data_IF_397734313625
#
_entry.id   IF_397734313625
#
_cell.length_a   1.000
_cell.length_b   1.000
_cell.length_c   1.000
_cell.angle_alpha   90.00
_cell.angle_beta   90.00
_cell.angle_gamma   90.00
#
_symmetry.space_group_name_H-M   'P 1'
#
loop_
_entity.id
_entity.type
_entity.pdbx_description
1 polymer ?
#
# COMPACT_ATOMS: atom_id res chain seq x y z
N UNK A 1 46.54 -24.98 14.79
CA UNK A 1 45.44 -23.76 14.94
C UNK A 1 44.89 -24.35 14.01
N UNK A 2 43.10 -24.91 13.79
CA UNK A 2 42.21 -24.99 12.79
C UNK A 2 40.79 -24.23 13.32
N UNK A 3 40.93 -23.93 14.41
CA UNK A 3 39.08 -23.56 15.16
C UNK A 3 38.58 -22.06 14.10
N UNK A 4 39.22 -21.05 13.58
CA UNK A 4 38.69 -20.15 12.84
C UNK A 4 37.59 -20.62 11.66
N UNK A 5 37.91 -21.89 10.69
CA UNK A 5 37.34 -22.50 9.71
C UNK A 5 35.78 -23.71 9.90
N UNK A 6 36.05 -23.79 11.38
CA UNK A 6 34.99 -24.47 11.97
C UNK A 6 34.05 -23.63 12.51
N UNK A 7 33.84 -22.36 13.36
CA UNK A 7 32.74 -21.24 13.39
C UNK A 7 32.29 -20.83 12.04
N UNK A 8 32.76 -20.35 11.47
CA UNK A 8 32.38 -19.50 9.66
C UNK A 8 31.56 -20.80 9.22
N UNK A 9 32.09 -22.10 9.34
CA UNK A 9 30.94 -22.55 8.74
C UNK A 9 29.31 -22.81 9.48
N UNK A 10 29.67 -23.18 10.34
CA UNK A 10 28.57 -23.31 11.69
C UNK A 10 27.17 -21.54 11.57
N UNK A 11 28.33 -20.56 11.19
CA UNK A 11 27.50 -19.25 11.30
C UNK A 11 26.88 -19.45 10.26
N UNK A 12 27.53 -19.54 9.13
CA UNK A 12 27.27 -19.56 7.61
C UNK A 12 25.46 -20.58 7.44
N UNK A 13 25.67 -22.09 7.83
CA UNK A 13 24.63 -23.19 8.22
C UNK A 13 23.73 -23.00 9.03
N UNK A 14 24.04 -22.03 10.01
CA UNK A 14 22.86 -21.23 10.93
C UNK A 14 21.88 -20.15 10.12
N UNK A 15 22.41 -19.30 9.64
CA UNK A 15 22.01 -17.94 8.78
C UNK A 15 20.95 -18.95 7.67
N UNK A 16 21.52 -19.84 6.61
CA UNK A 16 20.60 -20.36 5.74
C UNK A 16 19.70 -20.93 6.18
N UNK A 17 19.42 -22.05 7.34
CA UNK A 17 18.43 -22.93 7.74
C UNK A 17 17.72 -21.60 8.57
N UNK A 18 17.97 -20.61 9.06
CA UNK A 18 16.64 -19.44 9.34
C UNK A 18 16.12 -18.31 8.46
N UNK A 19 16.66 -18.72 7.06
CA UNK A 19 16.81 -17.82 5.91
C UNK A 19 15.36 -19.05 5.61
N UNK A 20 15.71 -20.09 5.18
CA UNK A 20 14.96 -21.56 4.96
C UNK A 20 13.55 -21.25 5.51
N UNK A 21 13.36 -21.04 6.87
CA UNK A 21 12.40 -20.98 7.95
C UNK A 21 11.93 -19.93 7.38
N UNK A 22 12.03 -18.59 7.23
CA UNK A 22 11.75 -17.00 7.32
C UNK A 22 10.62 -17.18 6.22
N UNK A 23 11.50 -17.84 4.58
CA UNK A 23 10.91 -17.93 3.75
C UNK A 23 9.77 -18.87 3.83
N UNK A 24 10.03 -20.08 4.24
CA UNK A 24 8.46 -20.91 4.44
C UNK A 24 7.73 -20.36 5.47
N UNK A 25 7.97 -19.38 6.38
CA UNK A 25 7.06 -18.62 7.12
C UNK A 25 6.43 -18.29 6.62
N UNK A 26 6.41 -16.87 5.81
CA UNK A 26 6.27 -16.23 4.73
C UNK A 26 5.38 -16.56 3.58
N UNK A 27 5.66 -18.06 3.04
CA UNK A 27 5.03 -18.70 2.00
C UNK A 27 3.60 -18.49 2.53
N UNK A 28 3.77 -19.25 4.28
CA UNK A 28 2.35 -20.19 4.85
C UNK A 28 1.86 -19.03 5.33
N UNK A 29 1.84 -17.96 5.40
CA UNK A 29 0.89 -16.15 6.58
C UNK A 29 0.59 -16.44 5.02
N UNK A 30 1.19 -15.90 3.74
CA UNK A 30 0.44 -15.60 2.20
C UNK A 30 -0.82 -16.51 1.89
N UNK A 31 -0.33 -17.43 1.52
CA UNK A 31 -1.16 -18.69 1.79
C UNK A 31 -2.49 -18.73 2.03
N UNK A 32 -2.20 -19.14 3.67
CA UNK A 32 -3.07 -19.07 4.98
C UNK A 32 -4.16 -17.49 4.77
N UNK A 33 -3.92 -16.80 4.40
CA UNK A 33 -4.79 -15.53 4.61
C UNK A 33 -5.54 -15.59 3.01
N UNK A 34 -4.97 -15.77 1.91
CA UNK A 34 -5.47 -15.61 0.72
C UNK A 34 -6.47 -16.92 0.34
N UNK A 35 -6.26 -17.84 1.28
CA UNK A 35 -7.55 -19.44 1.55
C UNK A 35 -8.58 -18.80 2.68
N UNK A 36 -7.76 -18.13 3.38
CA UNK A 36 -9.42 -17.27 4.22
C UNK A 36 -10.04 -16.55 3.40
N UNK A 37 -9.52 -15.47 2.81
CA UNK A 37 -10.05 -14.44 2.31
C UNK A 37 -11.21 -15.19 1.00
N UNK A 38 -10.34 -16.21 -0.02
CA UNK A 38 -11.58 -17.01 -0.96
C UNK A 38 -12.66 -17.49 -0.01
N UNK A 39 -12.58 -18.24 1.24
CA UNK A 39 -13.46 -18.98 1.73
C UNK A 39 -14.48 -17.62 2.11
N UNK A 40 -14.14 -16.68 2.26
CA UNK A 40 -14.89 -15.55 2.58
C UNK A 40 -15.57 -15.18 1.25
N UNK A 41 -15.32 -15.57 0.20
CA UNK A 41 -15.47 -14.39 -1.28
C UNK A 41 -16.96 -15.78 -1.21
N UNK A 42 -16.63 -16.87 -1.71
CA UNK A 42 -17.32 -18.11 -2.18
C UNK A 42 -18.86 -18.05 -1.31
N UNK A 43 -18.40 -17.35 -0.12
CA UNK A 43 -20.01 -17.38 1.16
C UNK A 43 -20.51 -18.75 1.31
N UNK A 44 -20.38 -19.97 0.89
CA UNK A 44 -20.87 -21.05 0.60
C UNK A 44 -20.08 -22.31 1.95
N UNK A 45 -19.48 -21.92 2.39
CA UNK A 45 -18.33 -22.53 3.20
C UNK A 45 -19.01 -23.60 4.66
N UNK A 46 -18.50 -24.35 4.96
CA UNK A 46 -18.56 -24.96 6.14
C UNK A 46 -17.98 -24.23 7.61
N UNK A 47 -19.07 -24.34 8.72
CA UNK A 47 -18.53 -23.09 9.80
C UNK A 47 -16.87 -23.77 9.97
N UNK A 48 -17.25 -25.25 9.89
CA UNK A 48 -15.61 -25.50 10.44
C UNK A 48 -14.73 -25.49 9.41
N UNK A 49 -14.62 -25.66 8.45
CA UNK A 49 -13.70 -24.60 7.28
C UNK A 49 -13.02 -24.13 7.16
N UNK A 50 -13.71 -23.25 7.74
CA UNK A 50 -14.28 -21.32 8.04
C UNK A 50 -13.28 -21.45 9.05
N UNK A 51 -13.29 -22.26 10.50
CA UNK A 51 -12.86 -21.55 11.72
C UNK A 51 -11.15 -22.23 11.40
N UNK A 52 -10.82 -23.33 10.74
CA UNK A 52 -9.78 -23.42 10.39
C UNK A 52 -8.61 -22.96 9.65
N UNK A 53 -9.39 -21.95 8.69
CA UNK A 53 -8.45 -20.81 7.98
C UNK A 53 -8.36 -19.96 9.00
N UNK A 54 -9.53 -19.47 9.06
CA UNK A 54 -8.73 -18.37 10.70
C UNK A 54 -7.95 -18.40 11.43
N UNK A 55 -7.77 -19.49 11.90
CA UNK A 55 -6.83 -19.87 12.82
C UNK A 55 -5.11 -20.27 11.97
N UNK A 56 -5.90 -20.61 11.13
CA UNK A 56 -4.20 -20.81 10.19
C UNK A 56 -3.48 -19.47 9.67
N UNK A 57 -4.91 -18.47 9.19
CA UNK A 57 -4.15 -17.36 9.10
C UNK A 57 -3.19 -16.78 10.29
N UNK A 58 -4.15 -16.35 11.70
CA UNK A 58 -3.79 -15.93 13.04
C UNK A 58 -2.56 -16.48 12.73
N UNK A 59 -2.59 -18.02 12.79
CA UNK A 59 -1.16 -18.48 13.35
C UNK A 59 -0.54 -18.28 12.54
N UNK A 60 -0.15 -18.38 11.21
CA UNK A 60 0.65 -17.55 10.28
C UNK A 60 1.38 -16.08 10.54
N UNK A 61 0.48 -15.42 10.85
CA UNK A 61 0.70 -13.87 11.29
C UNK A 61 1.45 -14.00 12.56
N UNK A 62 1.68 -14.45 13.37
CA UNK A 62 1.70 -14.67 14.57
C UNK A 62 3.33 -14.87 14.55
N UNK A 63 3.70 -16.51 13.74
CA UNK A 63 4.98 -16.75 13.70
C UNK A 63 5.93 -16.08 12.49
N UNK A 64 5.32 -15.38 11.19
CA UNK A 64 6.14 -14.15 10.67
C UNK A 64 6.38 -13.02 11.69
N UNK A 65 5.65 -13.21 12.57
CA UNK A 65 5.99 -11.40 13.59
C UNK A 65 7.08 -11.81 14.73
N UNK A 66 6.84 -13.26 15.37
CA UNK A 66 7.69 -13.54 16.39
C UNK A 66 9.01 -14.31 15.63
N UNK A 67 9.37 -14.44 14.41
CA UNK A 67 10.05 -15.56 13.72
C UNK A 67 11.12 -13.86 13.08
N UNK A 68 10.19 -12.96 12.69
CA UNK A 68 10.86 -12.36 11.65
C UNK A 68 11.83 -11.06 12.90
N UNK A 69 11.44 -11.17 14.32
CA UNK A 69 12.21 -10.14 15.17
C UNK A 69 13.53 -11.09 15.74
N UNK A 70 12.68 -12.38 15.78
CA UNK A 70 14.08 -13.26 16.22
C UNK A 70 15.64 -13.63 15.48
N UNK A 71 14.87 -13.35 13.74
CA UNK A 71 15.54 -13.44 13.07
C UNK A 71 16.61 -12.10 12.76
N UNK A 72 16.36 -10.61 13.22
CA UNK A 72 16.99 -9.74 13.30
C UNK A 72 18.01 -9.58 14.21
N UNK A 73 17.34 -10.13 15.19
CA UNK A 73 17.94 -10.22 16.64
C UNK A 73 19.45 -10.85 16.48
N UNK A 74 19.30 -12.18 15.60
CA UNK A 74 20.53 -13.29 15.31
C UNK A 74 21.11 -12.44 14.41
N UNK A 75 20.49 -11.94 13.59
CA UNK A 75 21.44 -11.83 12.03
C UNK A 75 21.29 -10.23 11.83
N UNK A 76 21.92 -9.16 12.74
CA UNK A 76 21.54 -7.92 12.76
C UNK A 76 21.83 -7.04 11.28
N UNK A 77 23.12 -7.75 10.78
CA UNK A 77 23.67 -7.32 9.52
C UNK A 77 23.49 -8.15 7.87
N UNK A 78 22.50 -9.26 8.39
CA UNK A 78 22.43 -10.19 7.63
C UNK A 78 21.28 -9.29 6.25
N UNK A 79 21.82 -9.58 5.31
CA UNK A 79 21.07 -8.96 3.99
C UNK A 79 20.27 -10.64 3.40
N UNK A 80 19.05 -10.45 2.74
CA UNK A 80 17.85 -11.18 2.99
C UNK A 80 18.35 -11.45 1.56
N UNK A 81 18.68 -12.64 0.81
CA UNK A 81 18.59 -12.75 -0.25
C UNK A 81 17.22 -12.55 -1.32
N UNK A 82 17.25 -11.92 -2.61
CA UNK A 82 15.96 -11.16 -3.17
C UNK A 82 15.17 -11.22 -3.31
N UNK A 83 15.53 -13.04 -3.52
CA UNK A 83 13.70 -13.72 -3.50
C UNK A 83 13.08 -14.19 -2.39
N UNK A 84 13.90 -13.92 -1.05
CA UNK A 84 13.17 -13.99 0.06
C UNK A 84 12.79 -12.74 0.86
N UNK A 85 13.82 -11.43 0.62
CA UNK A 85 13.30 -10.33 0.44
C UNK A 85 11.86 -9.60 -0.26
N UNK A 86 11.58 -10.23 -1.50
CA UNK A 86 10.60 -10.33 -2.27
C UNK A 86 9.16 -10.85 -1.44
N UNK A 87 9.53 -11.75 -1.32
CA UNK A 87 8.63 -12.66 -0.34
C UNK A 87 8.14 -11.91 1.08
N UNK A 88 8.97 -11.40 1.75
CA UNK A 88 8.80 -10.52 2.64
C UNK A 88 7.98 -9.31 2.34
N UNK A 89 8.14 -8.75 1.34
CA UNK A 89 7.32 -7.73 0.64
C UNK A 89 5.77 -8.00 -0.17
N UNK A 90 5.89 -9.29 -0.23
CA UNK A 90 4.71 -9.90 -0.71
C UNK A 90 3.81 -9.98 0.56
N UNK A 91 4.46 -10.77 1.46
CA UNK A 91 3.86 -11.16 3.24
C UNK A 91 3.25 -9.63 3.73
N UNK A 92 4.02 -8.75 3.83
CA UNK A 92 3.72 -7.08 4.25
C UNK A 92 2.62 -6.90 3.51
N UNK A 93 2.55 -6.88 2.25
CA UNK A 93 1.47 -6.41 1.45
C UNK A 93 0.33 -7.20 1.73
N UNK A 94 0.33 -8.56 1.62
CA UNK A 94 -0.65 -9.40 1.79
C UNK A 94 -1.58 -9.23 2.94
N UNK A 95 -0.60 -8.83 4.41
CA UNK A 95 -1.42 -8.80 5.99
C UNK A 95 -2.06 -7.11 5.66
N UNK A 96 -1.30 -6.47 5.15
CA UNK A 96 -1.84 -4.78 4.86
C UNK A 96 -3.39 -4.85 4.51
N UNK A 97 -3.15 -5.72 2.83
CA UNK A 97 -4.79 -5.87 2.34
C UNK A 97 -5.77 -6.58 2.95
N UNK A 98 -5.33 -7.50 3.36
CA UNK A 98 -6.34 -8.16 3.97
C UNK A 98 -6.62 -8.53 5.76
N UNK A 99 -5.72 -8.32 6.49
CA UNK A 99 -5.77 -7.84 7.69
C UNK A 99 -5.51 -6.52 7.85
N UNK A 100 -5.63 -5.45 7.38
CA UNK A 100 -5.24 -4.06 7.85
C UNK A 100 -3.90 -3.86 9.16
N UNK A 101 -2.98 -5.19 8.98
CA UNK A 101 -1.64 -5.11 10.22
C UNK A 101 -0.48 -5.27 9.13
N UNK A 102 0.57 -4.90 9.55
CA UNK A 102 2.06 -5.46 8.83
C UNK A 102 2.85 -6.49 10.46
N UNK A 103 2.38 -7.20 9.39
CA UNK A 103 3.28 -8.84 9.89
C UNK A 103 4.38 -8.49 10.40
N UNK A 104 5.50 -7.87 9.89
CA UNK A 104 7.14 -7.93 9.91
C UNK A 104 7.17 -7.05 11.39
N UNK A 105 6.09 -6.01 11.64
CA UNK A 105 6.18 -5.11 12.38
C UNK A 105 6.25 -5.78 13.90
N UNK A 106 6.90 -5.28 14.80
CA UNK A 106 6.82 -5.69 16.43
C UNK A 106 5.32 -5.31 16.82
N UNK A 107 4.53 -4.66 16.60
CA UNK A 107 3.36 -4.03 17.09
C UNK A 107 2.38 -3.90 16.14
N UNK A 108 2.59 -4.75 15.11
CA UNK A 108 1.68 -5.06 14.09
C UNK A 108 1.39 -3.19 13.33
N UNK A 109 1.89 -2.35 14.12
CA UNK A 109 1.18 -0.91 12.89
C UNK A 109 2.03 -0.84 12.30
N UNK A 110 1.81 0.33 11.70
CA UNK A 110 2.71 0.72 10.16
C UNK A 110 3.54 2.08 10.52
N UNK A 111 4.58 2.64 10.42
CA UNK A 111 4.51 3.84 10.28
C UNK A 111 4.60 4.53 8.85
N UNK A 112 3.62 5.97 8.91
CA UNK A 112 3.47 6.28 7.92
C UNK A 112 4.61 7.11 7.44
N UNK A 113 4.82 6.94 5.90
CA UNK A 113 5.85 7.17 5.27
C UNK A 113 5.94 8.00 3.51
N UNK A 114 4.45 8.14 3.85
CA UNK A 114 4.14 8.85 2.07
C UNK A 114 4.26 10.13 1.79
N UNK A 115 4.81 11.27 3.21
CA UNK A 115 5.44 12.72 2.74
C UNK A 115 6.20 12.85 2.12
N UNK A 116 7.00 12.47 2.88
CA UNK A 116 8.85 12.58 2.51
C UNK A 116 8.40 12.73 0.73
N UNK A 117 7.80 11.12 0.07
CA UNK A 117 7.97 11.17 -0.98
C UNK A 117 6.89 11.99 -1.92
N UNK A 118 5.46 12.42 -1.26
CA UNK A 118 5.08 13.34 -1.87
C UNK A 118 5.35 14.38 -2.08
N UNK A 119 6.42 15.18 -1.13
CA UNK A 119 7.02 16.31 -1.21
C UNK A 119 7.83 16.52 -2.87
N UNK A 120 9.00 15.31 -2.62
CA UNK A 120 9.57 15.26 -3.48
C UNK A 120 9.15 14.96 -4.71
N UNK A 121 8.11 14.38 -5.03
CA UNK A 121 7.08 14.64 -6.39
C UNK A 121 6.78 15.94 -6.85
N UNK A 122 5.90 16.68 -6.37
CA UNK A 122 5.19 17.87 -6.43
C UNK A 122 6.56 18.92 -6.78
N UNK A 123 7.63 18.53 -5.52
CA UNK A 123 8.66 19.66 -6.05
C UNK A 123 9.30 19.18 -7.56
N UNK A 124 9.46 18.08 -7.77
CA UNK A 124 10.16 17.94 -8.95
C UNK A 124 9.03 18.81 -10.35
N UNK A 125 7.75 18.28 -9.87
CA UNK A 125 7.05 18.71 -10.72
C UNK A 125 7.14 20.24 -10.59
N UNK A 126 7.31 20.90 -9.90
CA UNK A 126 6.85 22.82 -9.75
C UNK A 126 5.62 22.87 -9.43
N UNK A 127 4.95 22.07 -8.98
CA UNK A 127 3.39 21.80 -8.67
C UNK A 127 3.07 22.29 -7.13
N UNK A 128 2.17 22.71 -6.28
CA UNK A 128 1.99 22.76 -5.54
C UNK A 128 0.84 21.19 -5.13
N UNK A 129 0.26 21.01 -5.62
CA UNK A 129 -0.71 19.95 -5.25
C UNK A 129 -0.97 18.69 -6.80
N UNK A 130 -1.69 17.80 -6.62
CA UNK A 130 -1.61 16.82 -7.51
C UNK A 130 -2.55 17.64 -8.77
N UNK A 131 -3.66 18.20 -8.59
CA UNK A 131 -4.57 18.78 -9.39
C UNK A 131 -4.29 20.16 -10.23
N UNK A 132 -3.45 21.15 -9.67
CA UNK A 132 -2.96 21.76 -10.18
C UNK A 132 -1.63 21.60 -11.57
N UNK A 133 -1.33 20.38 -11.21
CA UNK A 133 -0.15 19.58 -12.56
C UNK A 133 -0.96 19.70 -13.56
N UNK A 134 -2.95 19.16 -13.54
CA UNK A 134 -3.73 18.71 -14.99
C UNK A 134 -4.11 19.76 -15.44
N UNK A 135 -4.36 20.82 -14.53
CA UNK A 135 -4.31 22.42 -15.22
C UNK A 135 -3.92 22.83 -15.83
N UNK A 136 -2.30 22.81 -15.88
CA UNK A 136 -0.96 23.20 -16.02
C UNK A 136 -0.95 24.02 -17.34
N UNK A 137 -2.24 23.37 -18.20
CA UNK A 137 -2.37 23.88 -19.92
C UNK A 137 -2.50 25.58 -19.77
N UNK A 138 -2.96 26.00 -18.40
CA UNK A 138 -3.44 27.64 -18.79
C UNK A 138 -1.97 28.47 -17.71
N UNK A 139 -2.08 29.66 -18.30
CA UNK A 139 -0.80 30.17 -17.47
C UNK A 139 -1.48 30.07 -15.90
N UNK A 140 -0.18 30.35 -15.02
CA UNK A 140 0.04 30.07 -13.30
C UNK A 140 -1.20 31.68 -12.88
N UNK A 141 -2.40 31.06 -12.69
CA UNK A 141 -3.33 32.31 -11.77
C UNK A 141 -2.63 32.33 -10.41
N UNK A 142 -1.59 33.62 -10.23
CA UNK A 142 -1.37 34.69 -9.40
C UNK A 142 -1.94 34.56 -8.04
N UNK A 143 -3.13 33.84 -7.95
CA UNK A 143 -4.09 33.75 -7.00
C UNK A 143 -3.37 32.45 -6.02
N UNK A 144 -2.77 32.64 -5.09
CA UNK A 144 -2.90 31.45 -3.82
C UNK A 144 -3.87 30.40 -4.17
N UNK A 145 -4.21 29.31 -4.40
CA UNK A 145 -4.81 28.23 -4.16
C UNK A 145 -5.10 27.85 -2.43
N UNK A 146 -4.90 28.88 -1.89
CA UNK A 146 -5.10 28.92 -0.36
C UNK A 146 -6.45 28.55 0.39
N UNK A 147 -7.32 27.66 -0.48
CA UNK A 147 -8.38 26.65 0.24
C UNK A 147 -7.61 25.67 1.14
N UNK A 148 -7.74 26.02 2.67
CA UNK A 148 -7.51 25.56 3.76
C UNK A 148 -9.01 24.91 3.92
N UNK A 149 -9.01 23.53 3.06
CA UNK A 149 -10.24 22.60 3.30
C UNK A 149 -9.94 21.84 4.73
N UNK A 150 -10.25 22.84 5.64
CA UNK A 150 -9.88 22.80 7.23
C UNK A 150 -10.74 21.65 7.52
N UNK A 151 -11.92 21.12 7.03
CA UNK A 151 -13.22 20.67 7.52
C UNK A 151 -13.66 18.98 6.64
N UNK A 152 -13.99 17.81 7.33
CA UNK A 152 -14.01 16.55 6.46
C UNK A 152 -15.30 17.07 5.98
N UNK A 153 -15.19 16.20 4.63
CA UNK A 153 -16.50 16.13 3.75
C UNK A 153 -17.43 15.09 4.30
N UNK A 154 -17.07 14.29 5.06
CA UNK A 154 -18.42 13.78 5.48
C UNK A 154 -18.61 14.13 7.27
N UNK A 155 -19.65 13.80 8.14
CA UNK A 155 -20.26 13.76 8.94
C UNK A 155 -19.84 12.33 10.03
N UNK A 156 -19.32 12.96 11.17
CA UNK A 156 -18.64 11.56 12.22
C UNK A 156 -19.69 10.45 12.18
N UNK A 157 -21.37 10.72 11.90
CA UNK A 157 -22.00 9.48 11.87
C UNK A 157 -21.87 8.67 10.58
N UNK A 158 -21.38 9.50 9.27
CA UNK A 158 -21.43 8.81 8.15
C UNK A 158 -19.83 8.29 7.99
N UNK A 159 -19.40 8.49 8.17
CA UNK A 159 -17.82 8.15 8.74
C UNK A 159 -17.70 6.72 9.34
N UNK A 160 -18.39 6.59 10.51
CA UNK A 160 -18.48 5.56 11.34
C UNK A 160 -19.40 4.35 10.53
N UNK A 161 -20.33 4.63 9.81
CA UNK A 161 -21.40 3.90 8.89
C UNK A 161 -20.64 3.11 7.84
N UNK A 162 -19.55 4.11 7.04
CA UNK A 162 -19.13 3.94 6.21
C UNK A 162 -17.68 2.63 6.73
N UNK A 163 -17.06 3.22 7.87
CA UNK A 163 -15.87 2.49 8.33
C UNK A 163 -16.39 1.14 8.58
N UNK A 164 -17.57 1.01 9.53
CA UNK A 164 -18.63 -0.19 9.97
C UNK A 164 -18.91 -1.35 8.62
N UNK A 165 -19.14 -0.66 7.80
CA UNK A 165 -19.65 -1.14 6.34
C UNK A 165 -18.56 -1.93 5.56
N UNK A 166 -17.47 -1.13 5.49
CA UNK A 166 -16.20 -1.71 4.82
C UNK A 166 -15.61 -2.72 5.68
N UNK A 167 -15.79 -2.57 7.01
CA UNK A 167 -15.12 -4.09 7.80
C UNK A 167 -15.93 -5.13 7.17
N UNK A 168 -17.77 -5.20 7.70
CA UNK A 168 -18.50 -5.96 7.28
C UNK A 168 -18.19 -6.31 5.73
N UNK A 169 -17.60 -5.94 4.48
CA UNK A 169 -17.55 -6.22 3.43
C UNK A 169 -16.20 -6.83 3.42
N UNK A 170 -15.18 -6.88 4.50
CA UNK A 170 -13.81 -7.07 4.34
C UNK A 170 -14.37 -8.39 5.27
N UNK A 171 -15.58 -8.80 5.66
CA UNK A 171 -15.87 -10.10 6.64
C UNK A 171 -15.62 -9.85 7.89
N UNK A 172 -15.40 -8.73 8.27
CA UNK A 172 -15.24 -8.57 10.31
C UNK A 172 -16.35 -8.85 11.18
N UNK A 173 -17.73 -8.14 10.20
CA UNK A 173 -18.91 -7.98 11.61
C UNK A 173 -19.37 -8.97 12.01
N UNK A 174 -18.98 -10.23 11.74
CA UNK A 174 -19.55 -11.76 12.38
C UNK A 174 -18.63 -12.54 13.17
N UNK A 175 -17.51 -11.68 13.23
CA UNK A 175 -16.31 -12.88 13.79
C UNK A 175 -16.33 -12.20 15.64
N UNK A 176 -16.62 -13.51 16.37
CA UNK A 176 -16.17 -13.99 17.72
C UNK A 176 -15.34 -12.39 18.22
N UNK A 177 -15.19 -11.51 19.22
CA UNK A 177 -14.28 -11.14 19.48
C UNK A 177 -12.84 -11.36 19.57
N UNK A 178 -12.59 -12.88 20.16
CA UNK A 178 -11.56 -13.20 20.02
C UNK A 178 -10.48 -13.72 18.74
N UNK A 179 -11.54 -13.83 17.68
CA UNK A 179 -10.77 -13.66 16.39
C UNK A 179 -10.66 -12.81 15.55
N UNK A 180 -11.03 -11.03 16.32
CA UNK A 180 -10.97 -9.75 15.92
C UNK A 180 -9.52 -9.19 16.21
N UNK A 181 -8.33 -9.86 17.17
CA UNK A 181 -6.96 -9.85 17.90
C UNK A 181 -6.31 -9.94 16.56
N UNK A 182 -6.41 -9.81 15.57
CA UNK A 182 -5.42 -10.10 14.03
C UNK A 182 -5.82 -8.98 13.05
N UNK A 183 -6.42 -8.29 13.67
CA UNK A 183 -7.11 -7.26 12.70
C UNK A 183 -6.61 -5.94 13.08
N UNK A 184 -6.28 -5.13 12.26
CA UNK A 184 -5.83 -3.36 11.91
C UNK A 184 -6.61 -2.61 11.79
N UNK A 185 -5.89 -1.30 11.76
CA UNK A 185 -6.47 -0.15 11.49
C UNK A 185 -5.16 0.67 10.14
N UNK A 186 -4.24 -0.34 9.57
CA UNK A 186 -3.67 0.36 8.40
C UNK A 186 -4.44 0.16 7.45
N UNK A 187 -4.32 1.56 6.28
CA UNK A 187 -4.98 2.25 5.42
C UNK A 187 -4.59 2.19 4.43
N UNK A 188 -5.46 1.72 3.29
CA UNK A 188 -5.00 1.53 2.00
C UNK A 188 -4.00 2.53 1.07
N UNK A 189 -4.21 3.65 1.53
CA UNK A 189 -3.22 4.74 1.42
C UNK A 189 -1.72 4.32 2.36
N UNK A 190 -1.82 3.51 3.14
CA UNK A 190 -0.13 3.39 3.91
C UNK A 190 0.33 2.48 3.12
N UNK A 191 -0.69 1.10 2.35
CA UNK A 191 -0.52 -0.31 1.67
C UNK A 191 -0.29 0.40 0.10
N UNK A 192 -0.61 1.56 -0.10
CA UNK A 192 0.08 1.83 -1.29
C UNK A 192 1.46 1.92 -1.74
N UNK A 193 2.17 2.51 -1.02
CA UNK A 193 3.70 2.43 -0.73
C UNK A 193 4.69 1.12 -1.00
N UNK A 194 3.65 -0.36 -0.48
CA UNK A 194 4.39 -1.69 -0.54
C UNK A 194 3.82 -1.69 -1.95
N UNK A 195 2.80 -1.58 -2.31
CA UNK A 195 2.13 -1.99 -3.97
C UNK A 195 2.80 -1.69 -4.73
N UNK A 196 3.60 -0.31 -4.66
CA UNK A 196 4.51 0.41 -5.71
C UNK A 196 5.91 -0.20 -5.57
N UNK A 197 6.31 -0.40 -4.27
CA UNK A 197 7.49 -1.16 -4.26
C UNK A 197 7.46 -2.70 -4.94
N UNK A 198 6.66 -3.36 -4.77
CA UNK A 198 6.55 -4.70 -5.24
C UNK A 198 5.83 -4.51 -6.76
N UNK A 199 5.21 -3.41 -7.28
CA UNK A 199 5.40 -3.43 -8.38
C UNK A 199 7.08 -2.80 -9.73
N UNK A 200 7.99 -2.47 -9.12
CA UNK A 200 8.96 -2.10 -9.40
C UNK A 200 9.41 -3.20 -9.01
N UNK A 201 9.73 -4.11 -7.93
CA UNK A 201 10.25 -5.14 -8.51
C UNK A 201 10.03 -6.39 -9.35
N UNK A 202 8.40 -6.27 -9.54
CA UNK A 202 8.26 -6.85 -10.39
C UNK A 202 8.57 -6.94 -11.75
N UNK A 203 8.80 -5.67 -11.97
CA UNK A 203 9.23 -4.81 -13.44
C UNK A 203 11.09 -4.91 -13.58
N UNK A 204 11.29 -5.12 -12.89
CA UNK A 204 12.74 -5.64 -12.14
C UNK A 204 13.04 -6.96 -12.75
N UNK A 205 11.97 -7.95 -12.27
CA UNK A 205 12.33 -9.19 -12.31
C UNK A 205 11.51 -9.50 -13.79
N UNK A 206 10.96 -8.85 -14.26
CA UNK A 206 10.08 -9.72 -15.74
C UNK A 206 10.49 -8.72 -16.84
N UNK A 207 11.51 -8.01 -16.59
CA UNK A 207 11.46 -6.69 -17.91
C UNK A 207 9.88 -5.67 -18.40
N UNK A 208 8.99 -5.93 -17.39
CA UNK A 208 7.69 -5.69 -18.26
C UNK A 208 6.89 -4.98 -17.13
N UNK A 209 5.98 -4.27 -17.11
CA UNK A 209 4.94 -3.82 -16.57
C UNK A 209 3.75 -3.84 -17.52
N UNK A 210 2.38 -4.60 -17.04
CA UNK A 210 1.50 -4.91 -18.21
C UNK A 210 0.39 -3.68 -17.99
N UNK A 211 -0.22 -3.37 -19.27
CA UNK A 211 -1.49 -2.46 -18.37
C UNK A 211 -2.13 -2.36 -17.42
N UNK A 212 -2.38 -3.59 -17.36
CA UNK A 212 -3.60 -4.57 -16.36
C UNK A 212 -2.82 -4.63 -14.91
N UNK A 213 -1.69 -3.87 -14.90
CA UNK A 213 -1.37 -3.75 -13.52
C UNK A 213 -0.76 -2.31 -13.30
N UNK A 214 -0.58 -1.30 -14.26
CA UNK A 214 -1.21 -0.19 -14.18
C UNK A 214 -2.62 0.31 -13.89
N UNK A 215 -3.42 -0.24 -14.60
CA UNK A 215 -5.32 -0.36 -13.97
C UNK A 215 -4.83 -0.65 -12.79
N UNK A 216 -4.71 -1.84 -12.09
CA UNK A 216 -4.67 -2.10 -10.99
C UNK A 216 -4.28 -0.86 -9.63
N UNK A 217 -3.24 -0.79 -10.18
CA UNK A 217 -2.29 0.01 -9.49
C UNK A 217 -3.48 1.70 -9.44
N UNK A 218 -3.75 2.00 -10.52
CA UNK A 218 -4.44 3.32 -11.00
C UNK A 218 -5.65 3.08 -9.67
N UNK A 219 -6.43 2.19 -9.58
CA UNK A 219 -7.63 1.48 -8.60
C UNK A 219 -7.04 1.46 -7.64
N UNK A 220 -5.91 1.20 -7.10
CA UNK A 220 -5.46 1.03 -5.76
C UNK A 220 -5.39 2.49 -5.84
N UNK A 221 -5.08 3.33 -6.22
CA UNK A 221 -4.52 5.06 -5.56
C UNK A 221 -6.01 5.16 -5.65
N UNK A 222 -6.84 5.33 -6.21
CA UNK A 222 -8.10 5.78 -6.12
C UNK A 222 -9.07 5.60 -4.77
N UNK A 223 -8.95 3.87 -4.78
CA UNK A 223 -9.86 3.14 -3.46
C UNK A 223 -9.00 3.51 -2.22
N UNK A 224 -7.73 3.99 -2.21
CA UNK A 224 -6.52 4.50 -1.48
C UNK A 224 -7.48 6.01 -0.65
N UNK A 225 -7.55 6.83 -2.09
CA UNK A 225 -8.05 8.36 -1.90
C UNK A 225 -9.79 8.28 -1.05
N UNK A 226 -10.45 7.12 -2.02
CA UNK A 226 -11.68 7.16 -1.20
C UNK A 226 -12.08 6.57 0.25
N UNK A 227 -10.97 5.34 0.89
CA UNK A 227 -10.71 4.95 2.19
C UNK A 227 -10.37 6.44 2.99
N UNK A 228 -9.50 6.90 2.53
CA UNK A 228 -9.11 7.93 3.63
C UNK A 228 -10.12 9.26 3.92
N UNK A 229 -11.24 9.89 2.68
CA UNK A 229 -12.23 10.59 3.08
C UNK A 229 -13.37 10.26 3.81
N UNK A 230 -13.91 8.66 2.98
CA UNK A 230 -15.52 7.84 3.27
C UNK A 230 -14.87 7.68 4.87
N UNK A 231 -13.64 6.86 5.42
CA UNK A 231 -13.29 5.92 6.40
C UNK A 231 -13.03 6.66 7.60
N UNK A 232 -11.54 7.37 6.90
CA UNK A 232 -10.93 8.09 8.41
C UNK A 232 -11.16 9.56 8.34
N UNK A 233 -12.12 10.10 7.46
CA UNK A 233 -12.63 11.71 7.66
C UNK A 233 -10.82 12.29 7.61
N UNK A 234 -10.27 12.23 5.98
CA UNK A 234 -9.31 13.33 6.38
C UNK A 234 -9.84 14.66 4.99
N UNK A 235 -8.66 15.28 5.45
CA UNK A 235 -9.27 16.72 5.69
C UNK A 235 -7.99 17.10 3.92
N UNK A 236 -8.55 18.37 3.18
CA UNK A 236 -7.47 18.93 2.70
C UNK A 236 -7.08 17.81 1.46
N UNK A 237 -6.16 18.39 0.27
CA UNK A 237 -5.82 17.78 -0.58
C UNK A 237 -4.66 16.89 -0.20
N UNK A 238 -4.38 16.52 1.15
CA UNK A 238 -3.27 15.61 1.24
C UNK A 238 -3.03 13.86 1.10
N UNK A 239 -4.28 13.86 1.58
CA UNK A 239 -4.59 12.13 1.14
C UNK A 239 -4.45 12.18 -0.49
N UNK A 240 -4.91 13.08 -0.80
CA UNK A 240 -4.93 13.03 -2.69
C UNK A 240 -3.80 13.14 -3.13
N UNK A 241 -2.66 14.26 -2.52
CA UNK A 241 -1.47 14.47 -2.96
C UNK A 241 -0.75 12.95 -2.65
N UNK A 242 -0.65 12.14 -1.64
CA UNK A 242 -0.22 11.15 -1.19
C UNK A 242 -0.47 9.71 -2.10
N UNK A 243 -1.86 9.75 -2.16
CA UNK A 243 -2.38 8.98 -2.74
C UNK A 243 -1.55 8.95 -4.85
N UNK A 244 -1.68 10.09 -5.49
CA UNK A 244 -1.17 10.18 -6.73
C UNK A 244 0.28 10.78 -6.87
N UNK A 245 0.91 11.06 -6.18
CA UNK A 245 2.19 11.13 -6.42
C UNK A 245 3.14 9.99 -6.57
N UNK A 246 3.29 9.29 -7.06
CA UNK A 246 3.80 8.45 -8.02
C UNK A 246 4.10 8.75 -9.07
N UNK A 247 5.59 8.46 -9.07
CA UNK A 247 6.30 8.95 -10.76
C UNK A 247 7.78 9.17 -10.33
N UNK A 248 8.46 9.31 -10.89
CA UNK A 248 10.03 9.80 -10.72
C UNK A 248 10.31 11.04 -9.85
N UNK A 249 10.83 10.87 -8.67
CA UNK A 249 11.49 11.88 -7.65
C UNK A 249 12.73 12.54 -7.47
N UNK A 250 13.36 11.90 -8.59
CA UNK A 250 14.73 12.93 -8.41
C UNK A 250 15.55 12.81 -9.46
N UNK A 251 16.21 14.25 -9.61
CA UNK A 251 16.84 13.56 -11.12
C UNK A 251 18.30 13.52 -10.76
N UNK A 252 18.63 12.34 -10.48
CA UNK A 252 19.61 10.89 -10.02
C UNK A 252 19.73 10.30 -9.00
N UNK A 253 20.30 8.81 -8.96
CA UNK A 253 19.66 8.10 -7.94
C UNK A 253 21.17 8.40 -7.04
N UNK A 254 21.51 9.46 -6.72
CA UNK A 254 22.54 9.24 -5.42
C UNK A 254 21.88 9.57 -4.05
N UNK A 255 22.10 8.46 -3.27
CA UNK A 255 21.40 8.35 -1.72
C UNK A 255 19.65 8.25 -1.15
N UNK A 256 19.55 7.43 -3.23
CA UNK A 256 18.03 7.16 -2.85
C UNK A 256 18.12 5.72 -1.76
N UNK A 257 17.15 5.24 -1.50
CA UNK A 257 17.44 3.64 -0.50
C UNK A 257 16.84 2.75 -1.96
N UNK A 258 17.19 1.61 -1.73
CA UNK A 258 16.93 0.58 -2.74
C UNK A 258 15.45 0.34 -2.64
N UNK A 259 14.30 0.79 -2.21
CA UNK A 259 13.18 0.84 -2.50
C UNK A 259 12.83 1.69 -3.27
N UNK A 260 12.99 3.46 -3.35
CA UNK A 260 12.51 4.04 -4.15
C UNK A 260 13.61 4.41 -5.60
N UNK A 261 15.00 3.77 -5.69
CA UNK A 261 15.65 3.19 -6.57
C UNK A 261 14.74 2.52 -7.49
N UNK A 262 14.04 1.20 -7.06
CA UNK A 262 13.48 0.26 -7.49
C UNK A 262 12.19 1.07 -8.51
N UNK A 263 11.41 1.88 -7.41
CA UNK A 263 10.01 2.48 -8.03
C UNK A 263 10.72 3.30 -8.92
N UNK A 264 11.52 4.25 -8.86
CA UNK A 264 11.89 5.46 -10.15
C UNK A 264 12.28 4.70 -11.26
N UNK A 265 13.36 3.03 -11.09
CA UNK A 265 13.85 2.72 -12.63
C UNK A 265 12.32 1.79 -13.20
N UNK A 266 11.16 2.02 -12.06
CA UNK A 266 9.98 1.74 -13.21
C UNK A 266 9.16 2.65 -14.12
N UNK A 267 9.19 3.74 -13.41
CA UNK A 267 8.84 4.78 -13.91
C UNK A 267 9.81 5.43 -15.46
N UNK A 268 11.26 5.02 -15.02
CA UNK A 268 12.17 5.37 -16.13
C UNK A 268 12.74 4.39 -17.56
N UNK A 269 11.89 3.35 -16.81
CA UNK A 269 12.56 1.85 -17.57
C UNK A 269 11.78 2.51 -19.59
N UNK A 270 11.77 1.09 -20.50
CA UNK A 270 11.94 1.81 -21.81
C UNK A 270 11.29 3.10 -22.27
N UNK A 271 12.37 4.18 -22.06
CA UNK A 271 12.73 5.51 -22.23
C UNK A 271 11.69 6.47 -21.44
N UNK A 272 10.86 5.72 -20.37
CA UNK A 272 10.11 6.52 -19.73
C UNK A 272 8.22 6.14 -20.14
N UNK A 273 8.09 5.26 -21.40
CA UNK A 273 6.95 4.93 -21.62
C UNK A 273 6.12 4.98 -21.12
N UNK A 274 6.46 3.62 -19.75
CA UNK A 274 5.96 3.44 -18.81
C UNK A 274 5.08 4.59 -17.87
N UNK A 275 6.41 5.80 -17.75
CA UNK A 275 5.91 6.70 -17.00
C UNK A 275 4.69 7.38 -17.84
N UNK A 276 4.93 7.83 -18.83
CA UNK A 276 3.77 8.67 -19.80
C UNK A 276 2.45 7.64 -19.51
N UNK A 277 1.74 6.53 -20.22
CA UNK A 277 1.37 5.96 -20.06
C UNK A 277 0.37 5.60 -18.52
N UNK A 278 1.49 5.56 -17.63
CA UNK A 278 0.58 5.56 -16.36
C UNK A 278 0.41 6.87 -15.71
N UNK A 279 1.02 7.96 -16.00
CA UNK A 279 0.51 9.62 -16.07
C UNK A 279 -0.87 9.68 -16.32
N UNK A 280 -0.45 9.50 -17.71
CA UNK A 280 -2.13 9.26 -18.59
C UNK A 280 -3.29 8.81 -17.49
N UNK A 281 -3.01 7.41 -17.28
CA UNK A 281 -3.91 6.75 -16.31
C UNK A 281 -4.46 7.46 -15.01
N UNK A 282 -3.62 7.85 -14.29
CA UNK A 282 -3.71 8.62 -12.91
C UNK A 282 -4.32 9.86 -13.81
N UNK A 283 -4.35 10.75 -14.86
CA UNK A 283 -4.94 11.90 -14.82
C UNK A 283 -6.37 11.50 -15.32
N UNK A 284 -6.61 10.34 -15.72
CA UNK A 284 -7.77 10.11 -16.20
C UNK A 284 -8.73 9.62 -14.98
N UNK A 285 -8.29 9.10 -14.29
CA UNK A 285 -8.48 8.68 -12.90
C UNK A 285 -9.04 10.03 -11.97
N UNK A 286 -7.97 10.80 -11.85
CA UNK A 286 -8.50 11.99 -11.37
C UNK A 286 -9.47 12.60 -11.75
N UNK A 287 -9.66 12.69 -13.24
CA UNK A 287 -10.95 13.46 -14.00
C UNK A 287 -12.22 12.66 -13.56
N UNK A 288 -12.24 11.14 -13.61
CA UNK A 288 -12.93 10.84 -13.53
C UNK A 288 -13.58 10.63 -11.90
N UNK A 289 -12.66 11.25 -10.80
CA UNK A 289 -12.27 11.73 -9.78
C UNK A 289 -13.27 13.02 -9.79
N UNK A 290 -13.34 13.75 -10.54
CA UNK A 290 -13.61 15.25 -10.64
C UNK A 290 -14.95 15.21 -10.95
N UNK A 291 -14.90 14.25 -12.45
CA UNK A 291 -16.61 14.14 -12.82
C UNK A 291 -17.83 13.62 -12.42
N UNK A 292 -17.50 13.38 -11.04
CA UNK A 292 -18.66 12.34 -10.43
C UNK A 292 -18.83 11.23 -11.33
N UNK A 293 -18.38 10.36 -11.77
CA UNK A 293 -17.93 9.35 -12.32
C UNK A 293 -17.44 7.93 -11.96
N UNK A 294 -17.67 8.01 -10.21
CA UNK A 294 -16.55 6.40 -9.69
C UNK A 294 -17.68 5.96 -9.50
N UNK A 295 -17.74 4.37 -9.89
CA UNK A 295 -18.14 3.67 -9.74
C UNK A 295 -18.42 3.43 -7.99
N UNK A 296 -19.38 3.58 -7.03
CA UNK A 296 -19.51 3.44 -5.85
C UNK A 296 -19.61 4.71 -5.02
N UNK A 297 -19.83 5.81 -5.57
CA UNK A 297 -20.01 7.09 -4.81
C UNK A 297 -21.68 7.32 -5.10
N UNK A 298 -22.57 7.85 -4.81
CA UNK A 298 -23.48 8.78 -5.30
C UNK A 298 -22.84 10.41 -5.50
N UNK A 299 -23.80 10.53 -6.91
CA UNK A 299 -23.40 11.84 -7.26
C UNK A 299 -23.14 12.68 -6.37
N UNK A 300 -23.98 12.90 -5.61
CA UNK A 300 -23.79 13.66 -3.80
C UNK A 300 -22.20 13.82 -3.18
N UNK A 301 -21.97 12.58 -3.20
CA UNK A 301 -20.71 12.07 -2.11
C UNK A 301 -19.65 12.85 -3.04
N UNK A 302 -19.50 12.39 -4.34
CA UNK A 302 -18.27 13.22 -5.22
C UNK A 302 -18.52 14.22 -5.15
N UNK A 303 -19.57 15.63 -5.51
CA UNK A 303 -20.00 16.73 -5.42
C UNK A 303 -19.56 17.68 -3.63
N UNK A 304 -19.77 16.56 -2.97
CA UNK A 304 -19.38 17.15 -1.60
C UNK A 304 -17.60 17.11 -1.50
N UNK A 305 -16.88 15.75 -1.60
CA UNK A 305 -15.91 15.59 -1.80
C UNK A 305 -15.30 17.23 -2.96
N UNK A 306 -15.83 17.24 -3.84
CA UNK A 306 -15.01 18.23 -4.99
C UNK A 306 -15.07 19.28 -4.33
N UNK A 307 -16.24 20.00 -4.03
CA UNK A 307 -16.36 20.95 -2.64
C UNK A 307 -15.32 21.54 -2.07
N UNK A 308 -15.33 20.55 -1.32
CA UNK A 308 -14.73 20.34 -0.26
C UNK A 308 -12.91 20.14 -0.68
N UNK A 309 -12.77 19.89 -2.10
CA UNK A 309 -11.42 19.82 -2.65
C UNK A 309 -11.08 21.06 -3.46
N UNK A 310 -11.77 22.38 -3.69
CA UNK A 310 -11.75 23.33 -4.42
C UNK A 310 -11.78 23.16 -5.83
N UNK A 311 -12.41 22.34 -6.45
CA UNK A 311 -12.19 21.91 -7.89
C UNK A 311 -13.51 22.07 -8.42
N UNK A 312 -14.42 23.37 -7.78
CA UNK A 312 -16.03 23.56 -8.07
C UNK A 312 -15.67 25.23 -8.08
N UNK A 313 -14.44 25.63 -8.05
CA UNK A 313 -14.14 27.21 -9.25
C UNK A 313 -13.14 27.47 -10.31
N UNK A 314 -13.82 26.30 -10.97
CA UNK A 314 -13.86 27.29 -12.82
C UNK A 314 -14.58 27.16 -13.37
#
# INVERSE_FOLDING_TARGET
MPAANMDSHRVTTRLHVDELILDYLQWFCISSLLKERRLRLDGNVGKREWTDATKSADMGMRLVNSFSQTFKRLHPNAVLPDSIALRQRICRFTTVLLRRLDATSPTFTRASQSSPRTRAWLSRRRASNVIEDLTSSSPPSSAPIACEFSQTPFSPLVLRRNTEEMHRQMGFSGLPAAHQVYWGNVSLRDGLREFMILSGWTCAFNDEISTLWMETATNYMVQAVLEAYRCEGAKGINALNECFSWGPTANGQDGLDDDETVVNEMFGGDGGSVGVLFEKMKTEALLELENGKLSGFEDEDISTLLANVGALVR
#
